data_IF_912383374240
#
_entry.id   IF_912383374240
#
_cell.length_a   1.000
_cell.length_b   1.000
_cell.length_c   1.000
_cell.angle_alpha   90.00
_cell.angle_beta   90.00
_cell.angle_gamma   90.00
#
_symmetry.space_group_name_H-M   'P 1'
#
loop_
_entity.id
_entity.type
_entity.pdbx_description
1 polymer ?
#
# COMPACT_ATOMS: atom_id res chain seq x y z
N UNK A 1 -14.35 -18.76 -9.93
CA UNK A 1 -14.20 -18.24 -10.82
C UNK A 1 -14.24 -16.98 -10.04
N UNK A 2 -15.10 -16.41 -9.92
CA UNK A 2 -15.68 -14.76 -9.38
C UNK A 2 -14.42 -14.32 -8.04
N UNK A 3 -14.38 -15.62 -7.25
CA UNK A 3 -13.49 -15.36 -6.55
C UNK A 3 -11.72 -14.97 -6.86
N UNK A 4 -11.71 -15.76 -7.93
CA UNK A 4 -9.74 -15.45 -7.75
C UNK A 4 -9.83 -14.16 -8.40
N UNK A 5 -10.90 -13.85 -9.61
CA UNK A 5 -11.04 -12.35 -9.87
C UNK A 5 -11.04 -11.17 -8.80
N UNK A 6 -11.69 -11.47 -7.84
CA UNK A 6 -11.51 -10.82 -6.51
C UNK A 6 -10.15 -10.86 -5.75
N UNK A 7 -9.77 -11.63 -5.67
CA UNK A 7 -8.32 -12.03 -5.19
C UNK A 7 -7.39 -11.26 -5.97
N UNK A 8 -7.23 -11.39 -6.98
CA UNK A 8 -6.67 -10.43 -7.96
C UNK A 8 -6.60 -8.94 -7.94
N UNK A 9 -7.81 -9.08 -7.67
CA UNK A 9 -7.96 -6.91 -7.86
C UNK A 9 -7.66 -6.68 -6.49
N UNK A 10 -7.64 -7.53 -5.39
CA UNK A 10 -7.55 -7.30 -4.06
C UNK A 10 -5.44 -6.83 -4.07
N UNK A 11 -4.98 -7.83 -4.73
CA UNK A 11 -3.52 -7.74 -5.46
C UNK A 11 -3.06 -6.39 -5.96
N UNK A 12 -4.04 -5.79 -6.30
CA UNK A 12 -3.80 -4.83 -7.74
C UNK A 12 -3.98 -3.48 -6.98
N UNK A 13 -4.80 -3.58 -6.13
CA UNK A 13 -5.01 -2.17 -4.96
C UNK A 13 -3.91 -2.33 -3.72
N UNK A 14 -3.38 -3.69 -3.38
CA UNK A 14 -1.74 -3.17 -2.31
C UNK A 14 -1.00 -3.10 -3.29
N UNK A 15 -0.68 -3.06 -4.42
CA UNK A 15 0.35 -2.79 -5.64
C UNK A 15 -0.09 -1.46 -5.74
N UNK A 16 -1.11 -0.67 -5.79
CA UNK A 16 -1.12 0.29 -6.56
C UNK A 16 -0.85 1.13 -5.12
N UNK A 17 -1.36 0.86 -4.09
CA UNK A 17 -0.57 1.53 -2.59
C UNK A 17 1.07 1.47 -2.78
N UNK A 18 1.32 0.65 -2.64
CA UNK A 18 2.88 0.58 -3.01
C UNK A 18 3.39 1.26 -4.10
N UNK A 19 2.99 1.33 -5.06
CA UNK A 19 3.88 2.10 -6.10
C UNK A 19 3.56 3.66 -5.69
N UNK A 20 2.36 4.08 -5.32
CA UNK A 20 2.19 5.32 -4.25
C UNK A 20 3.00 5.70 -3.52
N UNK A 21 3.55 4.76 -2.63
CA UNK A 21 4.26 5.07 -1.49
C UNK A 21 5.92 5.20 -2.65
N UNK A 22 5.99 4.59 -3.05
CA UNK A 22 7.44 4.75 -3.93
C UNK A 22 7.13 5.97 -4.82
N UNK A 23 6.67 6.08 -5.01
CA UNK A 23 5.80 7.73 -6.02
C UNK A 23 6.15 8.81 -5.10
N UNK A 24 5.76 8.63 -3.34
CA UNK A 24 5.61 10.19 -3.05
C UNK A 24 7.17 10.22 -2.67
N UNK A 25 8.00 9.17 -2.09
CA UNK A 25 9.87 9.15 -1.42
C UNK A 25 10.10 9.30 -2.95
N UNK A 26 10.28 9.04 -4.55
CA UNK A 26 10.36 9.49 -5.50
C UNK A 26 10.70 11.06 -5.58
N UNK A 27 9.36 11.79 -5.23
CA UNK A 27 8.94 13.25 -5.52
C UNK A 27 9.68 13.76 -4.96
N UNK A 28 9.75 12.98 -3.16
CA UNK A 28 10.51 14.02 -2.55
C UNK A 28 12.09 14.03 -2.48
N UNK A 29 12.57 12.45 -2.72
CA UNK A 29 14.45 12.58 -3.48
C UNK A 29 14.50 13.51 -4.82
N UNK A 30 13.60 14.05 -5.39
CA UNK A 30 13.75 14.40 -6.67
C UNK A 30 13.17 16.01 -6.69
N UNK A 31 12.14 15.96 -6.10
CA UNK A 31 12.06 17.66 -6.31
C UNK A 31 11.55 18.51 -5.00
N UNK A 32 12.53 17.76 -3.74
CA UNK A 32 12.66 19.05 -2.67
C UNK A 32 13.25 20.10 -2.99
N UNK A 33 13.12 21.01 -2.93
CA UNK A 33 13.96 22.37 -2.86
C UNK A 33 15.36 22.27 -2.05
N UNK A 34 15.39 21.99 -1.19
CA UNK A 34 16.38 22.31 -0.29
C UNK A 34 16.59 20.95 0.40
N UNK A 35 18.03 20.77 0.81
CA UNK A 35 18.49 19.51 1.72
C UNK A 35 17.95 19.28 2.89
N UNK A 36 17.77 20.30 3.77
CA UNK A 36 16.96 20.59 5.21
C UNK A 36 15.65 19.50 5.02
N UNK A 37 15.11 20.46 4.10
CA UNK A 37 13.69 20.17 3.79
C UNK A 37 13.48 18.68 3.08
N UNK A 38 14.51 18.09 2.16
CA UNK A 38 14.15 16.74 1.61
C UNK A 38 14.37 15.17 3.09
N UNK A 39 15.50 15.90 4.07
CA UNK A 39 15.79 15.01 5.21
C UNK A 39 14.32 14.89 6.14
N UNK A 40 13.83 16.07 6.48
CA UNK A 40 12.49 16.15 7.30
C UNK A 40 11.47 15.40 6.82
N UNK A 41 10.96 15.33 5.46
CA UNK A 41 10.35 15.04 4.48
C UNK A 41 10.03 13.54 4.81
N UNK A 42 11.74 12.83 4.29
CA UNK A 42 12.21 11.50 4.83
C UNK A 42 11.99 10.90 5.53
N UNK A 43 12.42 11.50 6.64
CA UNK A 43 12.29 11.02 7.98
C UNK A 43 11.12 10.93 8.55
N UNK A 44 10.18 11.71 8.38
CA UNK A 44 8.39 11.38 8.59
C UNK A 44 8.01 10.56 7.53
N UNK A 45 7.84 10.73 6.54
CA UNK A 45 7.30 10.24 4.96
C UNK A 45 7.41 9.03 4.94
N UNK A 46 8.74 8.63 4.96
CA UNK A 46 9.16 6.84 4.67
C UNK A 46 8.71 5.99 6.04
N UNK A 47 8.83 6.12 7.44
CA UNK A 47 8.45 5.78 8.96
C UNK A 47 6.71 5.62 8.65
N UNK A 48 6.38 6.71 7.72
CA UNK A 48 4.98 6.61 8.60
C UNK A 48 4.38 5.43 6.35
N UNK A 49 4.59 5.77 6.17
CA UNK A 49 4.39 4.94 4.34
C UNK A 49 5.17 3.66 4.74
N UNK A 50 6.06 3.14 5.71
CA UNK A 50 6.30 2.35 5.91
C UNK A 50 5.19 1.10 7.09
N UNK A 51 4.66 2.00 7.71
CA UNK A 51 3.87 1.61 8.31
C UNK A 51 2.81 0.68 8.00
N UNK A 52 2.13 1.79 7.37
CA UNK A 52 0.99 2.48 7.15
C UNK A 52 1.13 1.34 5.88
N UNK A 53 2.29 0.41 4.82
CA UNK A 53 2.14 -0.45 3.94
C UNK A 53 1.93 -1.48 4.12
N UNK A 54 2.81 -1.55 5.97
CA UNK A 54 2.98 -2.95 6.34
C UNK A 54 1.54 -3.57 7.26
N UNK A 55 0.80 -2.35 7.85
CA UNK A 55 -0.57 -2.64 8.72
C UNK A 55 -1.30 -3.18 7.48
N UNK A 56 -1.34 -2.56 5.91
CA UNK A 56 -2.15 -2.94 4.93
C UNK A 56 -1.83 -4.12 4.77
N UNK A 57 -0.16 -4.54 4.46
CA UNK A 57 -0.20 -6.07 4.06
C UNK A 57 -0.48 -7.07 4.99
N UNK A 58 -0.34 -6.66 6.31
CA UNK A 58 -0.64 -8.00 7.76
C UNK A 58 -2.50 -8.17 7.52
N UNK A 59 -3.29 -6.78 7.14
CA UNK A 59 -4.71 -6.57 6.97
C UNK A 59 -4.76 -7.61 5.47
N UNK A 60 -4.24 -7.58 4.35
CA UNK A 60 -4.41 -7.96 3.38
C UNK A 60 -3.97 -9.89 2.94
N UNK A 61 -2.87 -9.97 3.99
CA UNK A 61 -2.81 -11.01 4.39
C UNK A 61 -3.53 -11.96 5.46
N UNK A 62 -4.25 -11.84 6.10
CA UNK A 62 -4.96 -12.01 7.12
C UNK A 62 -6.43 -12.19 6.82
N UNK A 63 -6.88 -11.50 5.87
CA UNK A 63 -8.33 -11.66 5.15
C UNK A 63 -8.40 -13.04 4.69
N UNK A 64 -9.38 -14.00 4.89
CA UNK A 64 -9.70 -15.18 4.14
C UNK A 64 -10.89 -14.67 2.91
N UNK A 65 -10.24 -13.61 2.03
CA UNK A 65 -11.11 -13.79 1.28
C UNK A 65 -12.45 -14.88 0.56
N UNK A 66 -11.52 -15.97 0.31
CA UNK A 66 -12.73 -16.98 -0.27
C UNK A 66 -13.73 -17.40 0.92
N UNK A 67 -13.66 -17.06 2.04
CA UNK A 67 -14.44 -17.46 3.63
C UNK A 67 -15.42 -16.04 3.84
N UNK A 68 -15.10 -15.07 3.04
CA UNK A 68 -15.84 -13.60 3.36
C UNK A 68 -17.26 -14.10 2.21
N UNK A 69 -16.53 -14.44 0.64
CA UNK A 69 -16.90 -13.99 -0.01
C UNK A 69 -17.98 -15.22 -0.14
N UNK A 70 -17.81 -16.83 0.13
CA UNK A 70 -18.50 -17.82 -0.04
C UNK A 70 -19.90 -17.17 1.21
N UNK A 71 -19.67 -16.47 1.81
CA UNK A 71 -20.54 -16.23 2.89
C UNK A 71 -21.48 -15.15 2.49
N UNK A 72 -21.06 -14.19 1.20
CA UNK A 72 -21.67 -13.51 0.33
C UNK A 72 -22.39 -13.01 -0.93
N UNK A 73 -21.63 -14.53 -1.17
CA UNK A 73 -22.50 -14.75 -2.60
C UNK A 73 -23.11 -15.89 -2.27
N UNK A 74 -24.26 -16.22 -2.41
CA UNK A 74 -25.51 -17.51 -2.52
C UNK A 74 -25.23 -18.44 -3.46
#
# INVERSE_FOLDING_TARGET
MLVAIFQIMYYLVLFSMFLMSLFIVFHIVFYAYSFLSKLLMLAIFVPVAGVLLFTNFVLFSSLNLSSLLSSMLP
#
